data_IF_963759555532
#
_entry.id   IF_963759555532
#
_cell.length_a   1.000
_cell.length_b   1.000
_cell.length_c   1.000
_cell.angle_alpha   90.00
_cell.angle_beta   90.00
_cell.angle_gamma   90.00
#
_symmetry.space_group_name_H-M   'P 1'
#
loop_
_entity.id
_entity.type
_entity.pdbx_description
1 polymer ?
#
# COMPACT_ATOMS: atom_id res chain seq x y z
N UNK A 1 -1.42 9.82 11.09
CA UNK A 1 -3.11 8.92 11.11
C UNK A 1 -2.75 8.29 11.78
N UNK A 2 -1.66 6.94 12.03
CA UNK A 2 -1.49 6.14 12.66
C UNK A 2 -2.16 5.59 14.29
N UNK A 3 -1.86 7.00 14.57
CA UNK A 3 -2.24 7.51 16.20
C UNK A 3 -3.53 7.19 16.66
N UNK A 4 -4.42 7.49 15.63
CA UNK A 4 -5.70 7.68 15.49
C UNK A 4 -6.93 6.13 15.31
N UNK A 5 -5.68 5.67 14.70
CA UNK A 5 -6.73 3.91 14.40
C UNK A 5 -6.32 3.27 15.33
N UNK A 6 -5.17 3.41 16.36
CA UNK A 6 -4.71 2.53 17.31
C UNK A 6 -5.12 3.49 18.71
N UNK A 7 -6.04 4.83 18.63
CA UNK A 7 -6.74 4.89 19.57
C UNK A 7 -8.18 4.73 19.77
N UNK A 8 -8.36 4.41 18.44
CA UNK A 8 -9.33 3.85 18.01
C UNK A 8 -9.23 2.37 18.92
N UNK A 9 -8.48 1.29 18.70
CA UNK A 9 -8.39 0.09 19.13
C UNK A 9 -8.12 0.44 20.95
N UNK A 10 -7.29 1.06 21.40
CA UNK A 10 -7.52 1.81 23.11
C UNK A 10 -8.73 2.35 23.44
N UNK A 11 -9.67 2.98 22.89
CA UNK A 11 -11.11 3.54 23.37
C UNK A 11 -12.30 1.76 23.11
N UNK A 12 -11.75 1.53 22.30
CA UNK A 12 -12.99 -0.07 22.14
C UNK A 12 -12.54 -0.80 22.86
N UNK A 13 -11.06 -1.10 23.32
CA UNK A 13 -11.15 -1.71 24.53
C UNK A 13 -11.36 -1.73 25.92
N UNK A 14 -11.41 -0.24 26.42
CA UNK A 14 -11.74 0.29 27.51
C UNK A 14 -13.16 0.77 27.74
N UNK A 15 -13.88 -0.06 28.48
CA UNK A 15 -15.66 -0.04 28.46
C UNK A 15 -15.81 1.31 29.56
N UNK A 16 -14.55 2.14 30.04
CA UNK A 16 -15.07 3.33 30.69
C UNK A 16 -14.36 4.65 29.92
N UNK A 17 -14.22 4.72 28.74
CA UNK A 17 -14.20 5.56 27.29
C UNK A 17 -15.19 5.79 26.99
N UNK A 18 -15.60 7.43 27.03
CA UNK A 18 -17.51 7.47 26.09
C UNK A 18 -17.13 7.03 24.82
N UNK A 19 -16.06 7.41 24.04
CA UNK A 19 -15.89 6.97 22.99
C UNK A 19 -16.22 5.66 22.67
N UNK A 20 -15.98 4.65 23.52
CA UNK A 20 -16.05 2.99 23.48
C UNK A 20 -17.31 2.50 22.29
N UNK A 21 -17.84 2.99 22.83
CA UNK A 21 -19.32 2.60 22.13
C UNK A 21 -18.96 3.13 20.27
N UNK A 22 -18.34 4.07 19.99
CA UNK A 22 -18.07 4.38 18.53
C UNK A 22 -17.20 3.87 18.30
N UNK A 23 -15.49 3.79 19.04
CA UNK A 23 -14.48 2.88 18.31
C UNK A 23 -14.40 1.43 18.34
N UNK A 24 -16.44 0.93 18.78
CA UNK A 24 -16.35 -0.47 18.54
C UNK A 24 -17.27 -0.68 16.95
N UNK A 25 -17.87 0.49 16.97
CA UNK A 25 -18.46 0.61 15.84
C UNK A 25 -17.67 0.72 14.96
N UNK A 26 -16.50 1.80 14.74
CA UNK A 26 -15.85 1.58 13.77
C UNK A 26 -15.11 0.75 13.51
N UNK A 27 -14.27 -0.17 14.30
CA UNK A 27 -14.21 -1.51 13.83
C UNK A 27 -14.81 -2.40 13.94
N UNK A 28 -16.03 -2.96 14.26
CA UNK A 28 -17.08 -3.24 13.27
C UNK A 28 -17.78 -3.23 11.49
N UNK A 29 -17.55 -1.98 11.66
CA UNK A 29 -17.75 -1.40 10.24
C UNK A 29 -17.04 -1.69 8.95
N UNK A 30 -15.74 -1.20 9.49
CA UNK A 30 -14.24 -0.70 8.93
C UNK A 30 -13.95 -2.35 8.60
N UNK A 31 -13.72 -3.26 9.49
CA UNK A 31 -13.13 -4.70 9.30
C UNK A 31 -13.72 -5.70 9.61
N UNK A 32 -15.38 -5.49 9.84
CA UNK A 32 -15.86 -6.95 10.34
C UNK A 32 -15.67 -7.53 11.84
N UNK A 33 -15.21 -6.68 12.44
CA UNK A 33 -14.42 -7.67 13.83
C UNK A 33 -14.90 -6.91 14.93
N UNK A 34 -14.82 -7.25 16.30
CA UNK A 34 -14.73 -6.80 17.63
C UNK A 34 -13.67 -6.63 17.69
N UNK A 35 -13.39 -5.96 18.87
CA UNK A 35 -12.13 -5.99 19.81
C UNK A 35 -12.33 -7.61 20.93
N UNK A 36 -11.21 -8.11 21.05
CA UNK A 36 -10.78 -9.08 22.02
C UNK A 36 -10.64 -10.04 20.58
N UNK A 37 -11.55 -10.23 19.48
CA UNK A 37 -11.57 -11.32 18.42
C UNK A 37 -9.73 -10.83 17.99
N UNK A 38 -9.18 -12.42 17.48
CA UNK A 38 -7.78 -12.56 16.92
C UNK A 38 -7.57 -11.50 15.89
N UNK A 39 -8.57 -11.06 14.77
CA UNK A 39 -8.52 -9.87 14.00
C UNK A 39 -8.11 -8.62 14.80
N UNK A 40 -8.57 -8.05 15.87
CA UNK A 40 -8.13 -7.34 16.12
C UNK A 40 -6.94 -7.21 16.85
N UNK A 41 -6.32 -7.99 17.19
CA UNK A 41 -5.02 -8.18 17.58
C UNK A 41 -3.90 -8.13 16.17
N UNK A 42 -3.87 -8.42 14.97
CA UNK A 42 -3.93 -8.46 13.29
C UNK A 42 -3.86 -6.60 13.25
N UNK A 43 -5.21 -6.37 13.50
CA UNK A 43 -5.42 -4.79 13.09
C UNK A 43 -4.23 -4.01 14.02
N UNK A 44 -4.40 -4.36 15.58
CA UNK A 44 -3.34 -3.49 16.02
C UNK A 44 -1.90 -3.88 15.45
N UNK A 45 -1.60 -5.20 15.50
CA UNK A 45 0.02 -5.87 15.14
C UNK A 45 0.34 -4.64 13.68
N UNK A 46 -0.64 -4.62 12.35
CA UNK A 46 -0.18 -3.68 11.72
C UNK A 46 0.00 -2.27 11.55
N UNK A 47 -0.90 -1.87 12.78
CA UNK A 47 -0.90 -0.40 12.86
C UNK A 47 0.11 -0.15 13.81
N UNK A 48 0.91 -0.89 14.65
CA UNK A 48 2.12 -0.94 15.43
C UNK A 48 3.16 -1.32 14.79
N UNK A 49 3.36 -2.02 13.49
CA UNK A 49 4.10 -2.01 12.54
C UNK A 49 4.10 -1.02 11.78
N UNK A 50 3.83 -0.26 11.33
CA UNK A 50 3.67 1.31 10.42
C UNK A 50 4.29 2.48 11.28
N UNK A 51 4.01 2.15 12.83
CA UNK A 51 4.22 3.11 13.71
C UNK A 51 5.32 2.75 14.19
N UNK A 52 6.12 1.66 14.28
CA UNK A 52 7.07 1.47 14.70
C UNK A 52 8.53 1.85 13.68
N UNK A 53 7.86 1.88 12.44
CA UNK A 53 8.82 2.51 11.12
C UNK A 53 8.93 3.87 11.23
N UNK A 54 7.76 4.53 11.19
CA UNK A 54 7.52 5.79 11.73
C UNK A 54 8.52 6.67 12.58
N UNK A 55 8.94 5.55 13.44
CA UNK A 55 9.88 6.11 14.64
C UNK A 55 11.35 5.58 14.50
N UNK A 56 10.81 4.80 13.54
CA UNK A 56 12.97 4.46 13.11
C UNK A 56 13.10 3.01 13.70
N UNK A 57 12.34 2.33 14.43
CA UNK A 57 11.87 1.27 15.44
C UNK A 57 11.95 0.17 14.82
N UNK A 58 11.75 -0.17 12.67
CA UNK A 58 11.98 -1.17 12.11
C UNK A 58 12.93 -1.70 12.01
N UNK A 59 12.52 -3.36 11.34
CA UNK A 59 13.75 -4.05 11.12
C UNK A 59 14.06 -3.99 9.88
N UNK A 60 14.55 -3.03 8.73
CA UNK A 60 15.22 -3.09 7.88
C UNK A 60 16.54 -3.27 8.07
N UNK A 61 17.11 -3.63 6.79
CA UNK A 61 18.81 -3.96 7.19
C UNK A 61 19.52 -2.66 6.39
N UNK A 62 18.94 -2.33 5.61
CA UNK A 62 19.04 -1.22 4.73
C UNK A 62 17.98 0.07 4.93
N UNK A 63 18.01 0.97 4.95
CA UNK A 63 17.21 2.43 4.80
C UNK A 63 16.23 2.46 3.39
N UNK A 64 14.84 2.47 3.77
CA UNK A 64 14.37 2.41 2.30
C UNK A 64 14.56 3.34 1.12
N UNK A 65 14.30 3.69 -0.06
CA UNK A 65 14.44 4.52 -0.61
C UNK A 65 13.07 5.05 -1.12
N UNK A 66 12.50 6.72 -1.41
CA UNK A 66 11.35 7.12 -1.45
C UNK A 66 11.64 7.69 -2.76
N UNK A 67 11.09 7.55 -4.09
CA UNK A 67 11.10 8.29 -5.05
C UNK A 67 9.58 9.34 -5.85
N UNK A 68 9.55 10.51 -6.22
CA UNK A 68 8.37 11.14 -6.32
C UNK A 68 7.77 10.96 -7.67
N UNK A 69 8.60 10.47 -8.59
CA UNK A 69 8.13 9.32 -10.19
C UNK A 69 8.61 8.14 -10.08
N UNK A 70 8.69 7.45 -10.90
CA UNK A 70 8.97 6.14 -12.27
C UNK A 70 10.33 6.48 -13.01
N UNK A 71 10.98 7.70 -12.63
CA UNK A 71 12.24 7.93 -13.77
C UNK A 71 13.43 7.52 -13.10
N UNK A 72 13.58 6.95 -11.70
CA UNK A 72 14.52 6.07 -11.03
C UNK A 72 14.66 5.17 -12.01
N UNK A 73 13.95 4.49 -12.77
CA UNK A 73 14.44 3.07 -13.39
C UNK A 73 14.00 3.29 -15.14
N UNK A 74 15.26 2.74 -15.78
CA UNK A 74 15.25 2.66 -16.75
C UNK A 74 14.82 1.41 -17.66
N UNK A 75 13.69 1.34 -18.41
CA UNK A 75 13.61 0.12 -18.89
C UNK A 75 14.24 -0.45 -20.12
N UNK A 76 15.09 -1.81 -20.05
CA UNK A 76 15.40 -2.26 -21.04
C UNK A 76 14.76 -3.60 -21.72
N UNK A 77 15.18 -4.16 -23.02
CA UNK A 77 15.24 -5.44 -23.66
C UNK A 77 15.77 -6.55 -22.57
N UNK A 78 15.28 -7.26 -22.73
CA UNK A 78 15.54 -8.90 -22.56
C UNK A 78 16.97 -9.16 -22.88
N UNK A 79 17.07 -9.09 -24.47
CA UNK A 79 18.03 -8.91 -25.06
C UNK A 79 18.97 -8.10 -24.88
N UNK A 80 18.80 -6.81 -24.19
CA UNK A 80 20.58 -6.63 -24.01
C UNK A 80 21.28 -7.03 -22.82
N UNK A 81 22.75 -6.54 -22.98
CA UNK A 81 23.45 -6.95 -22.15
C UNK A 81 23.38 -6.65 -20.33
N UNK A 82 23.49 -8.05 -20.33
CA UNK A 82 23.37 -7.62 -18.34
C UNK A 82 24.52 -6.97 -17.51
N UNK A 83 23.63 -6.10 -17.10
CA UNK A 83 24.63 -5.05 -15.90
C UNK A 83 25.17 -5.72 -14.75
N UNK A 84 26.09 -5.46 -13.89
CA UNK A 84 26.42 -5.58 -12.39
C UNK A 84 27.53 -4.48 -12.20
N UNK A 85 26.98 -4.35 -10.75
CA UNK A 85 28.27 -4.09 -10.03
C UNK A 85 29.29 -5.08 -9.38
N UNK A 86 30.30 -5.23 -9.93
CA UNK A 86 31.53 -5.20 -9.21
C UNK A 86 32.15 -4.60 -7.68
N UNK A 87 32.21 -5.21 -6.70
CA UNK A 87 32.58 -4.22 -5.89
C UNK A 87 33.83 -3.54 -5.62
N UNK A 88 33.29 -2.27 -5.76
CA UNK A 88 34.53 -1.56 -5.50
C UNK A 88 34.76 -0.04 -6.27
N UNK A 89 34.31 -0.68 -7.87
CA UNK A 89 34.11 0.23 -8.83
C UNK A 89 32.51 1.25 -8.34
N UNK A 90 32.21 2.57 -8.26
CA UNK A 90 31.05 3.22 -7.94
C UNK A 90 30.60 4.01 -9.34
N UNK A 91 29.48 4.05 -9.60
CA UNK A 91 28.83 4.56 -10.68
C UNK A 91 29.00 3.64 -11.79
N UNK A 92 30.11 2.95 -12.45
CA UNK A 92 29.99 2.60 -13.61
C UNK A 92 29.25 1.02 -14.14
N UNK A 93 28.31 1.04 -15.01
CA UNK A 93 27.51 0.54 -14.71
C UNK A 93 28.43 -1.09 -16.18
N UNK A 94 28.71 -2.06 -15.40
CA UNK A 94 29.82 -2.87 -15.95
C UNK A 94 28.84 -3.86 -16.60
N UNK A 95 28.92 -4.55 -18.15
CA UNK A 95 29.01 -5.74 -19.31
C UNK A 95 29.06 -6.62 -18.26
N UNK A 96 28.15 -7.66 -17.98
CA UNK A 96 28.74 -9.29 -17.66
C UNK A 96 28.92 -10.27 -18.91
N UNK A 97 30.23 -10.45 -19.15
CA UNK A 97 31.06 -11.12 -19.88
C UNK A 97 30.60 -12.36 -19.79
N UNK A 98 30.56 -12.99 -20.89
CA UNK A 98 30.60 -14.66 -21.07
C UNK A 98 31.62 -15.57 -21.95
N UNK A 99 32.17 -16.51 -21.73
CA UNK A 99 32.58 -17.56 -22.68
C UNK A 99 31.45 -17.71 -24.65
N UNK A 100 31.89 -17.29 -25.55
CA UNK A 100 31.35 -17.34 -26.29
C UNK A 100 31.88 -18.22 -27.36
N UNK A 101 31.43 -19.07 -28.41
CA UNK A 101 32.65 -19.86 -29.30
C UNK A 101 32.96 -19.49 -30.32
N UNK A 102 33.78 -17.32 -30.15
CA UNK A 102 34.18 -16.94 -30.74
C UNK A 102 35.39 -16.18 -29.87
N UNK A 103 34.76 -16.43 -28.27
CA UNK A 103 35.58 -15.51 -27.83
C UNK A 103 34.78 -14.75 -26.73
N UNK A 104 34.96 -13.75 -25.85
CA UNK A 104 34.43 -13.45 -24.85
C UNK A 104 32.77 -12.57 -25.24
N UNK A 105 31.29 -12.64 -25.45
CA UNK A 105 30.38 -12.32 -25.56
C UNK A 105 29.71 -11.77 -24.58
N UNK A 106 29.02 -10.43 -24.93
CA UNK A 106 27.87 -9.94 -23.74
C UNK A 106 26.81 -11.17 -23.07
N UNK A 107 26.77 -11.29 -22.14
CA UNK A 107 25.59 -11.69 -21.47
C UNK A 107 24.00 -11.45 -21.74
N UNK A 108 22.97 -11.95 -22.24
CA UNK A 108 21.92 -11.26 -21.97
C UNK A 108 21.11 -11.10 -20.74
N UNK A 109 20.75 -9.94 -20.44
CA UNK A 109 19.62 -10.29 -19.04
C UNK A 109 18.34 -11.30 -19.33
N UNK A 110 18.19 -11.86 -20.03
CA UNK A 110 17.57 -13.44 -19.81
C UNK A 110 18.14 -14.24 -19.96
N UNK A 111 19.38 -14.39 -19.79
CA UNK A 111 20.41 -15.35 -20.04
C UNK A 111 20.99 -15.30 -18.48
N UNK A 112 20.59 -14.70 -17.67
CA UNK A 112 21.25 -14.43 -16.33
C UNK A 112 20.30 -15.99 -15.49
N UNK A 113 20.98 -16.34 -14.77
CA UNK A 113 19.74 -17.52 -14.26
C UNK A 113 18.72 -17.07 -13.39
N UNK A 114 19.65 -16.33 -12.72
CA UNK A 114 18.43 -15.88 -11.27
C UNK A 114 17.44 -14.81 -11.52
N UNK A 115 17.91 -14.59 -12.98
CA UNK A 115 16.44 -13.80 -13.40
C UNK A 115 14.97 -14.61 -14.15
N UNK A 116 15.77 -15.67 -14.36
CA UNK A 116 14.77 -16.53 -14.91
C UNK A 116 13.05 -16.64 -14.29
N UNK A 117 13.14 -16.46 -12.90
CA UNK A 117 12.01 -16.49 -11.94
C UNK A 117 10.96 -15.49 -12.47
N UNK A 118 11.67 -14.24 -12.57
CA UNK A 118 10.91 -12.65 -12.72
C UNK A 118 10.63 -12.67 -14.13
N UNK A 119 11.64 -13.62 -15.23
CA UNK A 119 11.24 -13.62 -16.54
C UNK A 119 10.20 -14.32 -17.11
N UNK A 120 10.41 -15.28 -16.89
CA UNK A 120 9.55 -16.51 -17.59
C UNK A 120 9.03 -17.58 -16.33
N UNK A 121 7.82 -18.05 -16.49
CA UNK A 121 7.20 -19.13 -16.44
C UNK A 121 7.42 -20.85 -16.77
N UNK A 122 7.10 -21.35 -15.89
CA UNK A 122 7.40 -22.84 -16.05
C UNK A 122 5.72 -23.21 -16.43
N UNK A 123 5.22 -23.49 -17.79
CA UNK A 123 4.29 -24.39 -18.03
C UNK A 123 4.00 -26.02 -17.68
N UNK A 124 3.10 -26.02 -16.80
CA UNK A 124 3.04 -27.08 -15.97
C UNK A 124 3.03 -28.47 -16.32
N UNK A 125 2.36 -28.36 -17.65
CA UNK A 125 2.11 -29.69 -18.87
C UNK A 125 3.24 -29.95 -19.22
N UNK A 126 4.54 -29.29 -19.86
CA UNK A 126 5.91 -29.54 -20.81
C UNK A 126 7.03 -29.16 -20.47
N UNK A 127 7.18 -28.53 -18.80
CA UNK A 127 8.48 -28.11 -18.17
C UNK A 127 9.53 -27.34 -19.20
N UNK A 128 8.22 -26.37 -19.73
CA UNK A 128 8.69 -25.49 -21.00
C UNK A 128 8.77 -24.34 -20.21
N UNK A 129 9.67 -23.09 -20.19
CA UNK A 129 9.98 -21.54 -19.60
C UNK A 129 9.23 -20.57 -21.13
N UNK A 130 8.19 -20.48 -20.53
CA UNK A 130 7.57 -19.19 -21.71
C UNK A 130 7.99 -17.92 -21.00
N UNK A 131 8.20 -16.85 -21.88
CA UNK A 131 8.03 -15.14 -21.26
C UNK A 131 6.48 -15.29 -20.35
N UNK A 132 6.65 -14.70 -19.56
CA UNK A 132 5.55 -13.92 -18.55
C UNK A 132 5.50 -12.77 -18.94
N UNK A 133 5.68 -12.03 -19.51
CA UNK A 133 5.95 -10.49 -20.18
C UNK A 133 6.13 -9.35 -19.40
N UNK A 134 7.18 -9.43 -18.48
CA UNK A 134 7.47 -8.51 -17.80
C UNK A 134 8.84 -8.13 -18.55
N UNK A 135 9.43 -6.82 -18.32
CA UNK A 135 10.37 -6.10 -18.72
C UNK A 135 11.32 -6.02 -17.37
N UNK A 136 12.80 -6.15 -17.68
CA UNK A 136 13.61 -5.53 -17.02
C UNK A 136 13.98 -4.23 -16.59
N UNK A 137 14.16 -3.21 -15.44
CA UNK A 137 14.21 -2.08 -15.67
C UNK A 137 15.43 -2.17 -14.89
N UNK A 138 16.39 -1.24 -15.08
CA UNK A 138 17.48 -1.20 -14.17
C UNK A 138 17.45 0.24 -13.25
N UNK A 139 17.90 0.12 -12.06
CA UNK A 139 18.20 1.49 -11.10
C UNK A 139 20.17 1.77 -11.03
N UNK A 140 20.30 2.86 -11.44
CA UNK A 140 21.19 3.37 -11.13
C UNK A 140 21.66 3.67 -9.85
N UNK A 141 20.88 4.11 -8.97
CA UNK A 141 20.83 4.14 -7.22
C UNK A 141 20.47 3.28 -6.32
N UNK A 142 20.30 1.94 -6.83
CA UNK A 142 20.29 0.85 -6.28
C UNK A 142 21.29 -0.34 -6.85
N UNK A 143 21.67 0.23 -8.15
CA UNK A 143 22.72 -0.84 -9.12
C UNK A 143 22.08 -2.45 -9.03
N UNK A 144 20.86 -2.50 -9.28
CA UNK A 144 20.08 -3.84 -9.87
C UNK A 144 18.96 -3.37 -10.43
N UNK A 145 18.62 -4.88 -10.75
CA UNK A 145 17.51 -4.69 -11.62
C UNK A 145 15.86 -4.94 -10.92
N UNK A 146 14.75 -4.36 -11.07
CA UNK A 146 13.66 -4.55 -11.03
C UNK A 146 12.72 -5.11 -12.28
N UNK A 147 12.08 -5.75 -11.76
CA UNK A 147 10.99 -7.00 -13.09
C UNK A 147 10.09 -6.95 -13.15
N UNK A 148 8.89 -5.72 -13.70
CA UNK A 148 8.07 -5.35 -13.61
C UNK A 148 7.11 -5.96 -15.23
N UNK A 149 5.97 -5.22 -15.17
CA UNK A 149 4.66 -5.99 -16.44
C UNK A 149 5.77 -4.96 -17.34
N UNK A 150 5.63 -5.25 -18.55
CA UNK A 150 5.72 -3.61 -19.58
C UNK A 150 4.84 -3.06 -19.95
N UNK A 151 5.28 -1.84 -19.70
CA UNK A 151 4.66 -0.66 -19.47
C UNK A 151 4.57 0.02 -20.95
N UNK A 152 5.57 -0.71 -22.42
CA UNK A 152 5.72 -0.19 -23.51
C UNK A 152 5.88 1.16 -24.02
N UNK A 153 5.26 2.27 -24.20
CA UNK A 153 5.25 3.65 -24.18
C UNK A 153 5.25 4.42 -23.26
N UNK A 154 4.53 3.60 -21.94
CA UNK A 154 4.63 4.31 -20.99
C UNK A 154 5.12 3.88 -19.96
N UNK A 155 5.17 4.55 -18.62
CA UNK A 155 5.77 4.21 -17.44
C UNK A 155 5.04 3.37 -16.41
N UNK A 156 5.45 2.90 -15.45
CA UNK A 156 4.41 2.43 -13.85
C UNK A 156 3.03 3.99 -13.58
N UNK A 157 3.81 5.12 -13.25
CA UNK A 157 3.02 6.41 -13.37
C UNK A 157 1.67 6.86 -14.28
N UNK A 158 2.46 6.67 -15.03
CA UNK A 158 1.41 6.69 -16.51
C UNK A 158 0.44 6.00 -16.77
N UNK A 159 0.43 4.88 -16.69
CA UNK A 159 -0.26 3.47 -17.74
C UNK A 159 -2.00 3.63 -17.00
N UNK A 160 -2.72 3.42 -17.90
CA UNK A 160 -4.12 3.34 -16.30
C UNK A 160 -4.12 1.95 -16.35
N UNK A 161 -4.19 1.67 -15.30
CA UNK A 161 -4.71 0.23 -14.86
C UNK A 161 -6.44 -0.22 -15.42
N UNK A 162 -7.05 -1.39 -14.87
CA UNK A 162 -7.66 -2.21 -15.17
C UNK A 162 -9.24 -1.41 -15.28
N UNK A 163 -8.81 0.03 -14.37
CA UNK A 163 -10.26 0.37 -14.06
C UNK A 163 -10.08 2.38 -14.68
N UNK A 164 -8.78 2.39 -15.63
CA UNK A 164 -8.53 3.48 -16.17
C UNK A 164 -8.04 4.48 -15.31
N UNK A 165 -7.97 4.45 -14.49
CA UNK A 165 -6.71 5.33 -13.66
C UNK A 165 -5.37 4.94 -13.98
N UNK A 166 -4.44 6.04 -13.58
CA UNK A 166 -2.75 5.55 -13.19
C UNK A 166 -3.01 5.83 -12.22
N UNK A 167 -1.58 4.65 -11.78
CA UNK A 167 -1.38 4.48 -10.86
C UNK A 167 -0.50 5.96 -9.43
N UNK A 168 -1.08 5.65 -8.40
CA UNK A 168 -0.70 6.83 -7.25
C UNK A 168 0.27 6.74 -6.59
N UNK A 169 0.98 5.62 -6.42
CA UNK A 169 2.04 4.79 -6.30
C UNK A 169 2.29 3.40 -6.05
N UNK A 170 3.34 2.85 -5.46
CA UNK A 170 3.53 1.84 -5.10
C UNK A 170 5.01 1.07 -4.73
N UNK A 171 4.92 0.15 -3.65
CA UNK A 171 6.21 -0.18 -2.90
C UNK A 171 6.28 -1.63 -3.89
N UNK A 172 7.97 -1.26 -4.04
CA UNK A 172 9.02 -2.15 -4.82
C UNK A 172 9.54 -3.40 -3.19
N UNK A 173 9.00 -4.44 -2.68
CA UNK A 173 9.78 -5.49 -1.99
C UNK A 173 10.94 -6.21 -2.64
N UNK A 174 10.96 -6.22 -4.23
CA UNK A 174 12.17 -6.85 -4.56
C UNK A 174 13.64 -5.91 -4.89
N UNK A 175 13.39 -5.14 -4.34
CA UNK A 175 14.64 -4.04 -4.26
C UNK A 175 15.84 -4.30 -2.67
N UNK A 176 16.51 -4.09 -2.73
CA UNK A 176 17.79 -3.97 -1.46
C UNK A 176 18.67 -2.74 -1.38
N UNK A 177 17.86 -1.71 -0.31
CA UNK A 177 16.33 -1.67 0.44
C UNK A 177 15.52 -1.69 -0.63
N UNK A 178 14.65 -2.18 -0.33
CA UNK A 178 12.89 -1.76 -0.92
C UNK A 178 12.23 -0.92 -0.75
N UNK A 179 11.61 -0.13 -1.92
CA UNK A 179 11.67 1.21 -2.42
C UNK A 179 10.28 1.62 -2.33
N UNK A 180 10.09 3.09 -2.07
CA UNK A 180 8.35 3.21 -2.20
C UNK A 180 8.51 4.64 -3.54
N UNK A 181 7.76 4.18 -4.45
CA UNK A 181 7.72 5.04 -6.29
C UNK A 181 6.03 6.10 -5.37
N UNK A 182 6.50 6.97 -5.58
CA UNK A 182 4.85 8.12 -5.18
C UNK A 182 5.37 8.97 -6.90
N UNK A 183 3.99 8.54 -7.13
CA UNK A 183 3.81 8.71 -8.63
C UNK A 183 3.54 10.46 -8.65
N UNK A 184 3.52 11.38 -9.74
CA UNK A 184 2.96 12.60 -9.93
C UNK A 184 1.59 12.57 -9.67
N UNK A 185 0.42 12.16 -10.21
CA UNK A 185 -1.01 12.50 -9.89
C UNK A 185 -0.96 12.19 -7.65
N UNK A 186 -0.18 11.32 -7.05
CA UNK A 186 -0.26 11.79 -5.16
C UNK A 186 -0.64 13.19 -5.17
N UNK A 187 0.54 14.08 -5.43
CA UNK A 187 0.39 15.55 -4.90
C UNK A 187 -0.63 16.35 -5.82
N UNK A 188 -0.61 16.17 -6.98
CA UNK A 188 -1.61 16.64 -7.84
C UNK A 188 -2.89 16.41 -7.73
N UNK A 189 -3.35 15.57 -7.38
CA UNK A 189 -4.93 14.99 -7.44
C UNK A 189 -5.56 16.13 -6.93
N UNK A 190 -6.52 16.73 -7.55
CA UNK A 190 -7.37 17.78 -6.88
C UNK A 190 -8.82 17.14 -6.34
N UNK A 191 -8.79 15.84 -5.78
CA UNK A 191 -9.54 15.19 -4.92
C UNK A 191 -9.58 15.15 -3.67
N UNK A 192 -8.39 15.03 -3.41
CA UNK A 192 -7.01 14.78 -2.22
C UNK A 192 -7.06 16.04 -1.43
N UNK A 193 -7.72 16.11 -0.22
CA UNK A 193 -6.90 17.44 1.13
C UNK A 193 -5.56 17.90 1.25
N UNK A 194 -5.34 18.95 0.67
CA UNK A 194 -3.83 19.46 1.23
C UNK A 194 -3.20 18.73 2.58
N UNK A 195 -4.07 18.47 3.63
CA UNK A 195 -3.73 18.05 4.72
C UNK A 195 -4.63 17.58 5.80
N UNK A 196 -4.47 17.03 6.75
CA UNK A 196 -5.52 16.48 7.80
C UNK A 196 -5.96 17.48 8.23
N UNK A 197 -7.42 18.04 8.52
CA UNK A 197 -8.37 19.01 8.66
C UNK A 197 -8.64 20.35 7.80
N UNK A 198 -7.88 20.30 6.71
CA UNK A 198 -7.70 21.15 5.95
C UNK A 198 -9.55 21.32 4.96
N UNK A 199 -10.53 20.27 5.79
CA UNK A 199 -12.00 20.11 5.25
C UNK A 199 -12.32 20.00 6.42
N UNK A 200 -13.81 20.89 6.70
CA UNK A 200 -14.48 20.53 7.67
C UNK A 200 -15.40 19.36 7.68
N UNK A 201 -15.98 18.97 8.38
CA UNK A 201 -16.89 17.86 7.82
C UNK A 201 -18.87 18.51 8.31
N UNK A 202 -19.26 18.48 7.15
CA UNK A 202 -20.48 18.56 7.04
C UNK A 202 -21.30 17.00 6.61
N UNK A 203 -22.75 17.03 6.98
CA UNK A 203 -23.83 15.77 6.84
C UNK A 203 -23.92 14.93 5.98
N UNK A 204 -23.34 14.23 5.35
CA UNK A 204 -23.40 13.05 4.23
C UNK A 204 -22.40 13.07 3.54
N UNK A 205 -21.48 14.18 3.53
CA UNK A 205 -19.77 14.36 2.83
C UNK A 205 -19.23 13.13 3.19
N UNK A 206 -18.61 12.14 2.09
CA UNK A 206 -18.08 10.61 1.77
C UNK A 206 -16.83 10.57 2.90
N UNK A 207 -16.42 9.43 3.53
CA UNK A 207 -14.85 9.89 3.95
C UNK A 207 -13.56 9.73 2.62
N UNK A 208 -13.92 9.41 1.26
CA UNK A 208 -12.95 9.79 0.61
C UNK A 208 -12.13 11.41 0.42
N UNK A 209 -13.61 12.19 0.30
CA UNK A 209 -13.25 13.65 0.55
C UNK A 209 -12.52 14.19 1.65
N UNK A 210 -12.47 13.73 2.80
CA UNK A 210 -11.21 13.37 3.37
C UNK A 210 -9.96 13.25 3.43
N UNK A 211 -9.38 12.14 3.11
CA UNK A 211 -8.20 11.72 2.70
C UNK A 211 -7.16 12.74 2.21
N UNK A 212 -6.07 13.19 2.97
CA UNK A 212 -5.09 14.22 2.74
C UNK A 212 -3.88 13.23 1.36
N UNK A 213 -3.67 14.44 0.55
CA UNK A 213 -2.22 13.58 -0.40
C UNK A 213 -1.39 12.69 0.15
N UNK A 214 -1.11 12.45 1.30
CA UNK A 214 -0.69 11.77 2.33
C UNK A 214 -1.22 10.38 2.75
N UNK A 215 -2.57 10.65 2.36
CA UNK A 215 -3.05 9.00 2.35
C UNK A 215 -2.13 7.93 1.40
N UNK A 216 -1.97 8.39 0.48
CA UNK A 216 -0.89 7.49 -0.67
C UNK A 216 0.16 6.81 0.13
N UNK A 217 0.74 7.55 0.73
CA UNK A 217 1.92 7.48 1.09
C UNK A 217 2.00 6.19 2.53
N UNK A 218 0.45 7.35 3.29
CA UNK A 218 0.23 5.94 4.28
C UNK A 218 -0.42 5.16 4.02
N UNK A 219 -1.01 4.37 2.73
CA UNK A 219 -1.53 3.26 2.21
C UNK A 219 0.30 2.42 2.16
N UNK A 220 1.27 3.22 1.58
CA UNK A 220 2.29 2.27 1.35
C UNK A 220 3.42 2.04 2.18
N UNK A 221 2.90 2.80 3.43
CA UNK A 221 3.96 2.32 4.48
C UNK A 221 3.21 1.37 5.37
N UNK A 222 2.27 0.62 4.78
CA UNK A 222 1.74 -0.72 4.87
C UNK A 222 2.54 -1.84 4.22
N UNK A 223 2.46 -1.89 3.36
CA UNK A 223 3.56 -2.76 2.26
C UNK A 223 4.72 -2.45 2.75
N UNK A 224 5.18 -1.47 3.07
CA UNK A 224 7.08 -1.32 2.90
C UNK A 224 7.29 -2.05 4.84
N UNK A 225 6.50 -1.32 6.00
CA UNK A 225 6.55 -1.61 7.24
C UNK A 225 5.98 -2.92 7.23
N UNK A 226 5.66 -4.04 6.77
CA UNK A 226 5.05 -5.36 7.06
C UNK A 226 5.69 -6.21 5.60
N UNK A 227 5.17 -6.10 4.14
CA UNK A 227 5.57 -7.20 3.23
C UNK A 227 4.50 -6.78 1.83
N UNK A 228 4.09 -6.92 0.84
CA UNK A 228 3.15 -6.90 0.07
C UNK A 228 2.49 -8.21 0.27
N UNK A 229 2.82 -9.20 0.26
CA UNK A 229 2.40 -10.17 0.06
C UNK A 229 1.10 -10.55 1.45
N UNK A 230 1.23 -9.92 2.37
CA UNK A 230 0.58 -9.94 3.62
C UNK A 230 -0.03 -8.77 3.95
N UNK A 231 -0.03 -7.74 3.00
CA UNK A 231 -0.86 -6.58 2.60
C UNK A 231 -1.28 -6.40 1.56
N UNK A 232 -2.12 -7.51 0.99
CA UNK A 232 -2.40 -7.34 -0.52
C UNK A 232 -3.64 -5.89 -0.40
N UNK A 233 -3.82 -5.43 -2.19
CA UNK A 233 -4.33 -4.97 -2.19
C UNK A 233 -5.80 -5.07 -3.10
N UNK A 234 -6.83 -5.82 -2.71
CA UNK A 234 -8.44 -5.94 -3.13
C UNK A 234 -8.88 -4.92 -3.29
N UNK A 235 -9.13 -3.99 -2.70
CA UNK A 235 -10.37 -3.13 -2.46
C UNK A 235 -9.59 -1.35 -2.56
N UNK A 236 -9.81 -0.20 -3.46
CA UNK A 236 -9.67 0.72 -3.14
C UNK A 236 -10.67 1.93 -2.87
N UNK A 237 -11.92 1.15 -2.74
CA UNK A 237 -13.05 1.87 -2.24
C UNK A 237 -14.12 1.44 -0.70
N UNK A 238 -14.87 2.66 -0.03
CA UNK A 238 -15.22 2.33 0.90
C UNK A 238 -16.96 1.34 0.18
N UNK A 239 -17.32 1.60 -1.10
CA UNK A 239 -17.67 0.56 -1.30
C UNK A 239 -18.03 -0.45 -1.50
N UNK A 240 -16.85 -0.86 -2.20
CA UNK A 240 -16.35 -2.05 -2.30
C UNK A 240 -15.60 -3.00 -0.84
N UNK A 241 -15.44 -2.24 -0.18
CA UNK A 241 -15.17 -2.69 1.55
C UNK A 241 -16.62 -3.69 1.80
N UNK A 242 -17.59 -2.27 1.84
CA UNK A 242 -18.85 -2.69 2.27
C UNK A 242 -19.60 -3.56 1.52
N UNK A 243 -19.32 -4.23 0.26
CA UNK A 243 -19.70 -5.17 -0.31
C UNK A 243 -19.14 -6.57 -0.30
N UNK A 244 -17.57 -6.50 0.13
CA UNK A 244 -16.78 -7.75 0.54
C UNK A 244 -17.17 -8.39 1.99
N UNK A 245 -17.32 -7.27 2.99
CA UNK A 245 -18.02 -7.88 4.60
C UNK A 245 -19.30 -8.06 4.74
N UNK A 246 -20.37 -8.02 3.65
CA UNK A 246 -22.00 -8.43 3.52
C UNK A 246 -21.37 -10.37 3.11
N UNK A 247 -20.20 -10.83 2.52
CA UNK A 247 -19.80 -11.91 2.08
C UNK A 247 -18.39 -12.38 2.58
N UNK A 248 -18.16 -12.48 4.13
CA UNK A 248 -17.20 -12.38 4.66
C UNK A 248 -16.21 -13.79 4.42
N UNK A 249 -17.21 -15.11 4.09
CA UNK A 249 -16.52 -16.07 4.01
C UNK A 249 -16.09 -16.23 2.46
N UNK A 250 -16.33 -15.59 1.53
CA UNK A 250 -16.11 -15.80 0.19
C UNK A 250 -14.42 -15.32 -0.42
N UNK A 251 -14.30 -16.43 -1.40
CA UNK A 251 -12.57 -16.53 -1.38
C UNK A 251 -12.79 -15.89 -2.82
N UNK A 252 -12.32 -14.38 -3.51
CA UNK A 252 -11.47 -14.35 -4.60
C UNK A 252 -10.60 -15.19 -5.38
N UNK A 253 -10.50 -15.79 -6.46
CA UNK A 253 -9.66 -16.43 -7.40
C UNK A 253 -8.14 -15.63 -7.34
N UNK A 254 -8.28 -14.49 -7.45
CA UNK A 254 -6.81 -14.22 -7.49
C UNK A 254 -6.14 -13.80 -6.27
N UNK A 255 -6.32 -14.06 -4.70
CA UNK A 255 -6.39 -14.14 -3.60
C UNK A 255 -6.40 -15.04 -2.66
N UNK A 256 -6.89 -16.60 -3.48
CA UNK A 256 -6.73 -17.47 -2.48
C UNK A 256 -5.27 -18.01 -1.69
N UNK A 257 -5.08 -18.75 -0.73
CA UNK A 257 -6.43 -19.51 -0.03
C UNK A 257 -7.44 -17.92 0.44
N UNK A 258 -7.28 -16.73 0.91
CA UNK A 258 -7.98 -15.42 1.79
C UNK A 258 -9.22 -15.36 1.09
N UNK A 259 -9.85 -15.15 2.66
CA UNK A 259 -11.22 -14.85 2.01
C UNK A 259 -11.48 -13.72 2.53
N UNK A 260 -12.58 -12.54 2.32
CA UNK A 260 -13.07 -11.48 2.08
C UNK A 260 -12.55 -10.86 3.77
N UNK A 261 -13.05 -11.39 4.27
CA UNK A 261 -12.80 -10.81 5.86
C UNK A 261 -11.24 -10.94 6.04
N UNK A 262 -10.51 -12.10 6.19
CA UNK A 262 -9.06 -11.52 6.12
C UNK A 262 -8.74 -10.18 4.89
N UNK A 263 -8.94 -10.38 4.14
CA UNK A 263 -8.37 -9.18 3.31
C UNK A 263 -8.83 -7.77 3.35
N UNK A 264 -10.17 -7.42 3.81
CA UNK A 264 -10.41 -6.54 4.32
C UNK A 264 -9.35 -6.38 5.96
N UNK A 265 -9.42 -7.28 6.70
CA UNK A 265 -8.16 -7.21 7.57
C UNK A 265 -6.76 -6.92 6.79
N UNK A 266 -6.51 -6.86 5.91
CA UNK A 266 -4.87 -7.00 5.49
C UNK A 266 -4.78 -5.66 4.29
N UNK A 267 -6.13 -5.46 3.67
CA UNK A 267 -5.91 -4.44 2.71
C UNK A 267 -6.03 -3.10 3.44
N UNK A 268 -3.92 -2.33 3.11
CA UNK A 268 -3.68 -0.87 3.89
C UNK A 268 -4.82 -0.06 3.37
N UNK A 269 -5.87 -0.18 2.89
CA UNK A 269 -6.40 1.36 2.08
C UNK A 269 -7.97 0.64 3.30
N UNK A 270 -8.15 -0.17 4.10
CA UNK A 270 -9.08 -0.22 4.88
C UNK A 270 -8.43 0.53 6.12
N UNK A 271 -7.44 0.24 6.28
CA UNK A 271 -6.26 1.00 7.40
C UNK A 271 -6.42 2.75 7.01
N UNK A 272 -6.72 3.04 6.12
CA UNK A 272 -6.41 4.88 5.76
C UNK A 272 -7.61 4.83 5.97
N UNK A 273 -8.78 4.33 5.51
CA UNK A 273 -10.52 5.00 5.32
C UNK A 273 -10.18 4.88 7.20
N UNK A 274 -9.93 4.01 8.23
CA UNK A 274 -10.55 4.06 9.25
C UNK A 274 -9.45 4.63 9.97
N UNK A 275 -8.24 5.14 10.13
CA UNK A 275 -7.28 6.21 10.49
C UNK A 275 -7.78 7.34 10.31
N UNK A 276 -8.15 7.48 9.17
CA UNK A 276 -8.43 9.18 8.72
C UNK A 276 -10.15 9.34 9.14
N UNK A 277 -11.04 8.50 8.99
CA UNK A 277 -12.23 8.42 10.08
C UNK A 277 -12.39 8.59 11.08
N UNK A 278 -10.98 7.94 12.23
CA UNK A 278 -11.33 8.14 13.56
C UNK A 278 -10.80 9.34 14.04
N UNK A 279 -9.56 9.91 13.11
CA UNK A 279 -9.16 11.17 13.22
C UNK A 279 -9.85 12.32 13.07
N UNK A 280 -10.97 12.36 12.40
CA UNK A 280 -11.75 13.18 11.98
C UNK A 280 -12.61 13.14 13.43
N UNK A 281 -13.26 12.23 13.77
CA UNK A 281 -14.01 11.78 15.28
C UNK A 281 -13.27 12.06 16.51
N UNK A 282 -12.05 12.24 16.38
CA UNK A 282 -11.31 12.87 18.06
C UNK A 282 -11.21 14.30 17.89
N UNK A 283 -10.84 14.92 16.70
CA UNK A 283 -10.59 16.13 16.00
C UNK A 283 -12.05 17.31 16.76
N UNK A 284 -12.82 16.84 16.52
CA UNK A 284 -14.07 17.86 16.42
C UNK A 284 -14.97 17.75 17.78
N UNK A 285 -14.28 18.96 18.26
CA UNK A 285 -14.96 19.30 19.66
C UNK A 285 -15.72 20.33 19.87
N UNK A 286 -16.07 20.95 20.89
CA UNK A 286 -17.43 22.24 20.75
C UNK A 286 -17.53 23.57 20.52
N UNK A 287 -18.54 23.73 20.31
CA UNK A 287 -18.22 25.55 19.83
C UNK A 287 -19.62 25.78 20.59
N UNK A 288 -19.39 26.23 21.82
CA UNK A 288 -19.94 26.30 22.99
C UNK A 288 -21.80 26.73 23.53
N UNK A 289 -22.60 26.08 22.69
CA UNK A 289 -24.07 26.00 22.35
C UNK A 289 -24.57 24.58 23.10
N UNK A 290 -25.01 24.71 24.75
CA UNK A 290 -24.83 23.64 25.12
C UNK A 290 -25.61 22.30 24.93
N UNK A 291 -26.31 22.28 23.64
CA UNK A 291 -27.07 21.13 23.31
C UNK A 291 -26.55 20.17 22.42
N UNK A 292 -24.65 21.22 21.73
CA UNK A 292 -24.20 20.64 20.38
C UNK A 292 -22.59 20.31 20.52
N UNK A 293 -22.58 19.78 21.56
CA UNK A 293 -22.25 19.67 22.91
C UNK A 293 -21.34 18.04 23.47
N UNK A 294 -22.37 17.16 22.98
CA UNK A 294 -21.84 15.60 23.70
C UNK A 294 -21.78 14.98 22.08
N UNK A 295 -21.54 15.56 21.09
CA UNK A 295 -21.51 14.62 19.93
C UNK A 295 -20.48 15.42 18.89
N UNK A 296 -20.10 14.71 18.18
CA UNK A 296 -19.04 14.82 17.51
C UNK A 296 -19.39 13.55 15.70
N UNK A 297 -18.53 14.48 14.68
CA UNK A 297 -18.16 14.02 13.45
C UNK A 297 -17.70 12.23 13.50
N UNK A 298 -18.58 11.45 13.01
CA UNK A 298 -18.05 10.35 12.73
C UNK A 298 -18.53 9.70 11.30
N UNK A 299 -17.56 8.68 10.76
CA UNK A 299 -17.40 7.64 9.52
C UNK A 299 -17.65 6.56 9.52
N UNK A 300 -18.42 5.70 10.61
CA UNK A 300 -18.70 4.61 11.12
C UNK A 300 -19.62 3.97 9.92
N UNK A 301 -20.19 5.32 8.74
CA UNK A 301 -21.10 4.32 7.96
C UNK A 301 -20.30 4.65 6.41
N UNK A 302 -18.56 5.55 6.27
CA UNK A 302 -18.15 5.84 5.48
C UNK A 302 -18.63 7.36 4.83
N UNK A 303 -19.89 8.10 5.59
CA UNK A 303 -20.11 9.26 5.30
C UNK A 303 -20.13 10.05 6.83
N UNK A 304 -20.07 11.43 7.06
CA UNK A 304 -20.37 12.10 8.06
C UNK A 304 -21.57 12.12 8.72
N UNK A 305 -21.53 11.36 9.94
CA UNK A 305 -22.66 11.78 10.63
C UNK A 305 -22.65 12.33 12.04
N UNK A 306 -23.60 12.75 12.69
CA UNK A 306 -23.10 13.57 13.70
C UNK A 306 -23.78 12.42 14.80
N UNK A 307 -22.74 12.09 15.22
CA UNK A 307 -23.06 10.85 16.67
C UNK A 307 -22.76 11.63 18.35
N UNK A 308 -24.50 11.16 18.41
CA UNK A 308 -23.85 11.38 20.22
C UNK A 308 -22.74 10.26 20.96
N UNK A 309 -21.97 10.62 22.07
CA UNK A 309 -20.99 10.22 23.13
C UNK A 309 -21.57 10.71 24.23
N UNK A 310 -22.30 9.01 24.70
CA UNK A 310 -22.45 9.07 26.32
C UNK A 310 -22.03 8.04 27.22
#
# INVERSE_FOLDING_TARGET
MVDAGLQALTHAADPSSKESKIAQRYLKSYFGVKIGDEKSGLIKKNLEAVQNFMKGNSKHERTPRLYCDDTWLERLSRTNAAWNTEEGTEGSRKEIMEEGPNGLVHKKIEDIKDYRPFLFTEDEKTGQYVSNGNAPYWSDDLHEYVFQEDYGDKSYCTKPGLDGKTNLAGTQDQSEPSTVTLCPLSFSNPQAIDSLGSKTPTAGMSIPEFLPKSATFYHELFHLAIDVLTTPDPFYSWKEIQAVLKKPTGRPRKYAPLNNHNLVCQNPETYVFFSVGYWNFLQTNWNDKQSNANKRWSFQSGVAQLVQID
#
